data_IF_053008339846
#
_entry.id   IF_053008339846
#
_cell.length_a   1.000
_cell.length_b   1.000
_cell.length_c   1.000
_cell.angle_alpha   90.00
_cell.angle_beta   90.00
_cell.angle_gamma   90.00
#
_symmetry.space_group_name_H-M   'P 1'
#
loop_
_entity.id
_entity.type
_entity.pdbx_description
1 polymer ?
#
# COMPACT_ATOMS: atom_id res chain seq x y z
N UNK A 1 18.43 -9.81 -5.75
CA UNK A 1 16.85 -10.01 -5.47
C UNK A 1 16.48 -9.30 -4.04
N UNK A 2 15.34 -8.94 -3.83
CA UNK A 2 15.19 -8.44 -2.38
C UNK A 2 13.79 -9.03 -1.95
N UNK A 3 13.61 -10.06 -0.90
CA UNK A 3 12.22 -10.42 -0.78
C UNK A 3 11.45 -9.69 0.71
N UNK A 4 10.68 -9.38 0.64
CA UNK A 4 9.60 -8.88 1.45
C UNK A 4 8.98 -9.20 2.15
N UNK A 5 8.59 -9.04 3.46
CA UNK A 5 7.48 -9.54 4.45
C UNK A 5 6.43 -9.07 3.76
N UNK A 6 5.21 -9.84 3.93
CA UNK A 6 3.77 -9.72 3.26
C UNK A 6 2.84 -8.90 4.08
N UNK A 7 2.10 -8.01 3.19
CA UNK A 7 1.04 -7.47 4.36
C UNK A 7 -0.24 -7.88 4.61
N UNK A 8 -0.80 -7.83 5.24
CA UNK A 8 -2.40 -9.00 5.95
C UNK A 8 -1.73 -9.88 6.53
N UNK A 9 -0.48 -10.11 6.89
CA UNK A 9 -0.10 -10.96 8.36
C UNK A 9 -1.01 -11.00 9.54
N UNK A 10 -2.08 -12.41 9.73
CA UNK A 10 -2.39 -12.78 10.87
C UNK A 10 -1.43 -12.60 11.74
N UNK A 11 -0.52 -12.20 12.36
CA UNK A 11 0.37 -12.56 12.97
C UNK A 11 1.05 -10.79 13.34
N UNK A 12 1.20 -10.20 12.77
CA UNK A 12 1.91 -8.80 12.31
C UNK A 12 1.29 -7.47 11.99
N UNK A 13 1.26 -6.81 12.75
CA UNK A 13 0.95 -5.46 12.44
C UNK A 13 1.17 -4.62 10.61
N UNK A 14 0.81 -4.19 9.96
CA UNK A 14 0.96 -4.13 8.63
C UNK A 14 2.05 -2.53 8.82
N UNK A 15 1.82 -1.77 9.88
CA UNK A 15 2.89 -0.47 10.43
C UNK A 15 4.29 -1.23 10.52
N UNK A 16 4.56 -2.69 11.10
CA UNK A 16 5.49 -3.16 11.24
C UNK A 16 6.05 -3.53 10.14
N UNK A 17 5.42 -4.11 9.27
CA UNK A 17 5.82 -4.36 7.82
C UNK A 17 6.53 -2.87 7.19
N UNK A 18 5.56 -2.70 7.23
CA UNK A 18 5.69 -1.01 6.18
C UNK A 18 7.01 -0.22 7.21
N UNK A 19 7.57 -0.54 8.20
CA UNK A 19 8.97 -0.07 8.65
C UNK A 19 9.86 -0.57 8.64
N UNK A 20 9.62 -1.81 8.73
CA UNK A 20 10.73 -2.97 8.08
C UNK A 20 10.95 -2.52 6.75
N UNK A 21 10.60 -2.52 5.54
CA UNK A 21 10.49 -2.40 4.09
C UNK A 21 10.54 -0.69 4.07
N UNK A 22 10.48 0.17 4.68
CA UNK A 22 11.06 1.38 4.83
C UNK A 22 12.26 1.48 5.42
N UNK A 23 12.92 1.06 6.46
CA UNK A 23 14.29 1.26 7.09
C UNK A 23 15.27 0.49 5.85
N UNK A 24 14.91 -0.66 5.60
CA UNK A 24 15.82 -1.41 4.34
C UNK A 24 15.92 -0.01 3.20
N UNK A 25 14.79 -0.04 2.32
CA UNK A 25 15.14 0.96 1.52
C UNK A 25 15.86 2.19 1.51
N UNK A 26 15.44 2.78 2.96
CA UNK A 26 16.07 3.93 2.96
C UNK A 26 17.66 3.92 3.28
N UNK A 27 18.29 2.82 3.44
CA UNK A 27 19.64 2.61 4.28
C UNK A 27 20.22 2.27 2.71
N UNK A 28 19.50 1.36 1.61
CA UNK A 28 19.77 1.26 0.49
C UNK A 28 19.96 2.85 -0.45
N UNK A 29 18.83 3.69 -0.56
CA UNK A 29 18.44 5.12 -0.81
C UNK A 29 19.75 5.73 -0.29
N UNK A 30 20.00 6.16 0.69
CA UNK A 30 21.11 6.56 0.92
C UNK A 30 23.28 6.17 0.73
N UNK A 31 22.79 5.03 0.56
CA UNK A 31 23.66 3.83 -0.30
C UNK A 31 24.14 4.46 -1.57
N UNK A 32 23.94 5.14 -2.42
CA UNK A 32 23.59 5.57 -3.72
C UNK A 32 23.14 3.84 -4.61
N UNK A 33 22.54 2.91 -3.82
CA UNK A 33 21.91 2.23 -4.74
C UNK A 33 20.46 2.25 -4.74
N UNK A 34 20.58 1.92 -5.89
CA UNK A 34 18.65 2.20 -6.48
C UNK A 34 17.74 0.60 -6.82
N UNK A 35 16.62 0.74 -7.18
CA UNK A 35 15.97 -0.33 -7.33
C UNK A 35 15.94 -0.17 -8.97
N UNK A 36 15.66 -1.32 -9.88
CA UNK A 36 15.70 -1.57 -11.27
C UNK A 36 14.41 -2.09 -11.36
N UNK A 37 13.60 -2.51 -10.12
CA UNK A 37 12.44 -3.04 -10.66
C UNK A 37 11.71 -3.34 -9.73
N UNK A 38 10.22 -3.29 -9.49
CA UNK A 38 9.44 -4.45 -8.69
C UNK A 38 8.36 -4.90 -8.78
N UNK A 39 8.41 -6.47 -8.44
CA UNK A 39 6.90 -7.18 -8.53
C UNK A 39 6.36 -7.27 -7.36
N UNK A 40 4.85 -7.45 -7.72
CA UNK A 40 3.74 -7.31 -6.55
C UNK A 40 3.38 -8.88 -7.26
N UNK A 41 3.21 -9.60 -6.62
CA UNK A 41 2.69 -10.84 -6.18
C UNK A 41 1.03 -10.33 -5.97
N UNK A 42 -0.07 -11.58 -6.57
CA UNK A 42 -1.59 -11.59 -6.41
C UNK A 42 -1.75 -12.99 -6.19
N UNK A 43 -2.66 -13.58 -5.64
CA UNK A 43 -3.02 -15.19 -5.52
C UNK A 43 -3.95 -14.71 -6.31
N UNK A 44 -4.08 -15.45 -7.64
CA UNK A 44 -5.42 -15.40 -8.10
C UNK A 44 -6.90 -16.18 -7.85
N UNK A 45 -6.23 -17.69 -7.40
CA UNK A 45 -7.09 -18.22 -6.72
C UNK A 45 -7.95 -17.39 -5.42
N UNK A 46 -7.73 -16.32 -4.82
CA UNK A 46 -8.12 -15.70 -4.17
C UNK A 46 -9.63 -15.06 -4.29
N UNK A 47 -10.58 -15.85 -4.23
CA UNK A 47 -12.12 -15.20 -4.04
C UNK A 47 -12.67 -14.14 -3.83
N UNK A 48 -11.72 -13.13 -3.09
CA UNK A 48 -12.49 -11.90 -2.81
C UNK A 48 -11.26 -10.95 -2.72
N UNK A 49 -11.02 -9.93 -3.64
CA UNK A 49 -10.60 -8.67 -3.54
C UNK A 49 -11.24 -7.68 -1.95
N UNK A 50 -10.87 -8.55 -0.89
CA UNK A 50 -11.61 -7.53 0.41
C UNK A 50 -10.69 -6.55 0.62
N UNK A 51 -11.69 -6.01 1.21
CA UNK A 51 -11.50 -4.36 1.86
C UNK A 51 -9.52 -4.36 2.07
N UNK A 52 -8.46 -4.92 2.83
CA UNK A 52 -7.68 -5.28 3.13
C UNK A 52 -6.35 -5.36 1.94
N UNK A 53 -6.75 -6.20 1.32
CA UNK A 53 -6.16 -6.82 -0.06
C UNK A 53 -6.08 -5.09 -1.05
N UNK A 54 -7.59 -3.83 -0.99
CA UNK A 54 -7.52 -3.24 -1.92
C UNK A 54 -6.61 -2.22 -0.96
N UNK A 55 -6.69 -2.26 0.76
CA UNK A 55 -6.31 -0.93 1.07
C UNK A 55 -4.01 -1.65 0.95
N UNK A 56 -3.91 -2.35 1.00
CA UNK A 56 -2.81 -2.88 0.56
C UNK A 56 -2.16 -2.27 -0.47
N UNK A 57 -2.82 -2.38 -1.42
CA UNK A 57 -2.51 -1.81 -2.96
C UNK A 57 -2.35 -0.73 -2.97
N UNK A 58 -3.29 0.03 -2.30
CA UNK A 58 -3.05 1.76 -2.21
C UNK A 58 -1.86 1.84 -1.23
N UNK A 59 -1.64 1.62 -0.04
CA UNK A 59 -0.44 1.95 0.26
C UNK A 59 0.94 1.40 -0.33
N UNK A 60 0.72 0.31 -1.20
CA UNK A 60 1.99 0.02 -2.28
C UNK A 60 2.09 0.84 -3.15
N UNK A 61 1.13 1.78 -3.66
CA UNK A 61 0.88 2.55 -4.32
C UNK A 61 1.28 3.67 -4.00
N UNK A 62 1.04 4.17 -2.92
CA UNK A 62 1.62 5.37 -2.22
C UNK A 62 3.34 5.10 -1.48
N UNK A 63 3.34 4.07 -1.20
CA UNK A 63 5.36 3.44 -1.26
C UNK A 63 6.08 3.59 -2.90
N UNK A 64 5.35 3.53 -3.82
CA UNK A 64 6.33 3.38 -4.92
C UNK A 64 6.52 4.94 -5.52
N UNK A 65 4.96 4.79 -5.12
CA UNK A 65 4.71 6.61 -6.38
C UNK A 65 4.70 6.34 -7.66
N UNK A 66 4.16 7.71 -8.66
CA UNK A 66 3.93 7.16 -9.96
C UNK A 66 5.55 6.73 -10.71
N UNK A 67 6.34 7.29 -10.54
CA UNK A 67 7.84 7.12 -11.06
C UNK A 67 7.87 5.66 -10.95
N UNK A 68 7.74 4.89 -9.87
CA UNK A 68 7.88 3.35 -9.55
C UNK A 68 7.28 2.55 -10.83
N UNK A 69 6.13 3.21 -10.67
CA UNK A 69 5.16 2.52 -11.74
C UNK A 69 5.35 1.81 -12.57
N UNK A 70 5.90 2.07 -13.72
CA UNK A 70 6.29 1.53 -14.81
C UNK A 70 7.36 0.56 -14.54
N UNK A 71 8.22 0.81 -13.69
CA UNK A 71 9.29 -0.09 -13.74
C UNK A 71 8.20 -1.27 -12.50
N UNK A 72 7.32 -1.34 -12.76
CA UNK A 72 6.30 -2.57 -11.69
C UNK A 72 5.85 -3.67 -12.72
N UNK A 73 6.33 -4.74 -12.54
CA UNK A 73 5.53 -5.86 -12.58
C UNK A 73 4.35 -6.41 -11.75
N UNK A 74 3.13 -6.80 -12.29
CA UNK A 74 1.88 -7.28 -11.83
C UNK A 74 1.92 -8.51 -11.79
N UNK A 75 2.10 -9.28 -10.99
CA UNK A 75 2.51 -10.79 -11.56
C UNK A 75 1.00 -12.02 -10.46
N UNK A 76 -0.11 -12.09 -11.18
CA UNK A 76 -0.90 -12.45 -11.00
C UNK A 76 0.02 -14.47 -10.72
N UNK A 77 -0.54 -15.33 -9.68
CA UNK A 77 0.29 -16.72 -9.03
C UNK A 77 -1.03 -17.61 -8.90
N UNK A 78 -0.36 -18.58 -8.47
CA UNK A 78 -1.34 -19.61 -7.78
C UNK A 78 -2.70 -20.08 -9.00
N UNK A 79 -2.13 -20.00 -10.23
CA UNK A 79 -3.40 -20.59 -11.17
C UNK A 79 -3.28 -22.19 -11.30
N UNK A 80 -2.45 -22.72 -10.99
CA UNK A 80 -2.72 -23.98 -10.25
C UNK A 80 -3.61 -24.49 -9.77
N UNK A 81 -4.24 -24.00 -8.78
CA UNK A 81 -5.01 -24.08 -7.28
C UNK A 81 -6.22 -23.39 -8.37
N UNK A 82 -6.47 -23.19 -9.09
CA UNK A 82 -8.12 -23.32 -9.97
C UNK A 82 -8.81 -24.67 -10.45
N UNK A 83 -9.89 -25.06 -10.27
CA UNK A 83 -10.95 -25.91 -10.65
C UNK A 83 -10.61 -25.89 -12.45
N UNK A 84 -11.29 -24.40 -12.59
CA UNK A 84 -11.23 -23.37 -13.92
C UNK A 84 -10.78 -22.44 -14.23
N UNK A 85 -9.84 -22.33 -15.59
CA UNK A 85 -9.15 -21.49 -15.84
C UNK A 85 -9.89 -19.97 -15.95
N UNK A 86 -11.30 -20.35 -16.40
CA UNK A 86 -11.85 -19.09 -16.80
C UNK A 86 -12.17 -18.31 -15.82
N UNK A 87 -12.32 -19.04 -14.48
CA UNK A 87 -12.60 -18.02 -13.26
C UNK A 87 -11.08 -17.25 -12.80
N UNK A 88 -10.27 -17.72 -13.37
CA UNK A 88 -8.99 -16.76 -13.18
C UNK A 88 -9.03 -15.62 -14.28
N UNK A 89 -9.59 -15.76 -15.37
CA UNK A 89 -9.39 -15.08 -16.31
C UNK A 89 -10.40 -13.64 -15.45
N UNK A 90 -11.50 -14.21 -15.42
CA UNK A 90 -12.49 -12.96 -14.81
C UNK A 90 -11.73 -12.36 -13.95
N UNK A 91 -11.58 -12.95 -13.00
CA UNK A 91 -10.14 -12.09 -12.08
C UNK A 91 -9.26 -11.16 -12.36
N UNK A 92 -8.58 -11.85 -13.02
CA UNK A 92 -7.54 -11.16 -13.49
C UNK A 92 -8.17 -9.73 -14.69
N UNK A 93 -9.00 -9.91 -15.31
CA UNK A 93 -9.82 -8.61 -15.70
C UNK A 93 -10.24 -7.87 -14.94
N UNK A 94 -11.42 -8.54 -14.00
CA UNK A 94 -11.69 -7.22 -13.11
C UNK A 94 -10.65 -7.09 -12.45
N UNK A 95 -9.50 -7.36 -12.43
CA UNK A 95 -8.11 -6.71 -11.75
C UNK A 95 -8.16 -5.07 -13.00
N UNK A 96 -6.77 -5.74 -13.90
CA UNK A 96 -6.69 -5.04 -14.83
C UNK A 96 -7.81 -3.43 -15.51
N UNK A 97 -8.81 -3.88 -15.28
CA UNK A 97 -9.89 -3.32 -15.50
C UNK A 97 -10.90 -2.00 -14.34
N UNK A 98 -10.51 -1.99 -13.27
CA UNK A 98 -10.59 -1.46 -12.42
C UNK A 98 -9.44 -0.18 -11.90
N UNK A 99 -9.55 0.91 -12.09
CA UNK A 99 -8.59 1.72 -11.49
C UNK A 99 -8.45 2.00 -10.13
N UNK A 100 -9.46 1.47 -9.02
CA UNK A 100 -9.30 1.39 -7.65
C UNK A 100 -8.14 0.03 -7.50
N UNK A 101 -7.83 -0.96 -8.62
CA UNK A 101 -6.92 -2.26 -8.49
C UNK A 101 -5.95 -1.84 -9.60
N UNK A 102 -5.51 -2.36 -10.34
CA UNK A 102 -4.90 -2.35 -10.93
C UNK A 102 -4.83 -1.45 -12.72
N UNK A 103 -5.76 -1.13 -12.55
CA UNK A 103 -5.90 -0.18 -13.47
C UNK A 103 -5.44 1.03 -13.85
N UNK A 104 -5.43 1.72 -12.87
CA UNK A 104 -4.44 2.83 -12.55
C UNK A 104 -3.23 2.90 -12.66
N UNK A 105 -2.60 1.91 -12.41
CA UNK A 105 -1.02 1.17 -12.64
C UNK A 105 -0.44 0.96 -13.92
N UNK A 106 -1.50 0.30 -14.64
CA UNK A 106 -1.46 -0.32 -16.01
C UNK A 106 -1.35 1.68 -16.84
N UNK A 107 -2.28 2.15 -16.98
CA UNK A 107 -2.01 3.29 -17.16
C UNK A 107 -0.43 4.42 -16.93
N UNK A 108 -0.08 3.96 -15.55
CA UNK A 108 1.22 4.26 -15.39
C UNK A 108 2.44 3.58 -15.99
N UNK A 109 1.72 2.39 -16.69
CA UNK A 109 3.21 1.78 -17.67
C UNK A 109 3.47 0.31 -16.70
N UNK A 110 2.59 -0.31 -15.92
CA UNK A 110 2.86 -1.42 -14.60
C UNK A 110 2.25 -1.93 -16.01
N UNK A 111 3.29 -3.72 -15.84
CA UNK A 111 3.29 -4.58 -17.04
C UNK A 111 2.33 -5.97 -15.66
N UNK A 112 1.51 -6.63 -16.67
CA UNK A 112 0.51 -7.49 -16.30
C UNK A 112 1.40 -9.05 -16.43
N UNK A 113 1.65 -9.78 -15.90
CA UNK A 113 2.23 -11.17 -16.32
C UNK A 113 1.42 -12.21 -15.48
N UNK A 114 1.31 -13.13 -16.01
CA UNK A 114 0.96 -15.01 -15.27
C UNK A 114 2.35 -15.28 -14.74
N UNK A 115 2.42 -16.09 -13.76
CA UNK A 115 3.13 -17.19 -13.29
C UNK A 115 2.72 -18.26 -12.66
N UNK A 116 3.11 -19.17 -13.77
CA UNK A 116 2.02 -20.61 -13.78
C UNK A 116 2.72 -21.58 -13.03
N UNK A 117 3.90 -21.17 -11.89
CA UNK A 117 4.54 -22.09 -11.01
C UNK A 117 5.91 -22.80 -12.09
N UNK A 118 6.23 -22.35 -12.86
CA UNK A 118 7.33 -22.80 -14.05
C UNK A 118 8.23 -21.78 -13.53
N UNK A 119 9.62 -22.60 -14.11
CA UNK A 119 10.82 -21.65 -14.20
C UNK A 119 10.86 -20.93 -15.18
N UNK A 120 10.58 -21.35 -16.41
CA UNK A 120 10.27 -20.25 -17.21
C UNK A 120 9.44 -19.13 -17.20
N UNK A 121 8.26 -19.52 -16.83
CA UNK A 121 7.57 -18.18 -16.44
C UNK A 121 7.85 -16.99 -15.43
N UNK A 122 8.74 -17.73 -14.09
CA UNK A 122 9.91 -17.10 -13.17
C UNK A 122 10.66 -16.42 -14.09
N UNK A 123 11.40 -16.89 -14.81
CA UNK A 123 12.45 -16.08 -16.03
C UNK A 123 12.19 -15.11 -16.58
N UNK A 124 10.50 -15.44 -17.36
CA UNK A 124 9.80 -14.09 -17.80
C UNK A 124 9.87 -12.95 -17.60
N UNK A 125 9.26 -13.24 -16.04
CA UNK A 125 8.80 -11.68 -15.76
C UNK A 125 10.11 -11.09 -14.82
N UNK A 126 11.26 -12.25 -14.21
CA UNK A 126 12.98 -11.03 -14.14
C UNK A 126 13.27 -10.81 -15.73
N UNK A 127 12.88 -11.29 -16.22
CA UNK A 127 13.39 -10.68 -17.56
C UNK A 127 13.27 -9.15 -18.17
N UNK A 128 12.20 -9.83 -18.03
CA UNK A 128 10.92 -8.60 -18.38
C UNK A 128 10.88 -6.93 -17.17
N UNK A 129 11.60 -7.42 -15.94
CA UNK A 129 12.46 -6.21 -15.35
C UNK A 129 13.56 -5.76 -15.57
N UNK A 130 14.49 -6.78 -15.95
CA UNK A 130 15.80 -6.29 -16.49
C UNK A 130 15.99 -5.23 -18.06
N UNK A 131 15.06 -6.25 -18.62
CA UNK A 131 14.60 -5.18 -20.09
C UNK A 131 14.44 -3.98 -20.09
N UNK A 132 13.73 -3.04 -18.76
CA UNK A 132 13.18 -2.06 -18.68
C UNK A 132 13.74 -1.19 -17.70
N UNK A 133 14.78 -1.59 -17.01
CA UNK A 133 15.40 -1.02 -15.99
C UNK A 133 15.67 0.06 -15.79
N UNK A 134 15.26 1.06 -15.72
CA UNK A 134 15.63 2.50 -15.29
C UNK A 134 16.05 3.07 -13.88
N UNK A 135 16.68 2.63 -13.14
CA UNK A 135 17.29 3.07 -11.71
C UNK A 135 15.86 4.00 -11.26
N UNK A 136 15.07 4.03 -10.13
CA UNK A 136 14.38 4.54 -9.93
C UNK A 136 14.38 4.73 -8.38
N UNK A 137 13.71 6.25 -7.19
CA UNK A 137 13.77 6.03 -6.25
C UNK A 137 11.86 5.41 -6.08
N UNK A 138 11.78 5.13 -4.78
CA UNK A 138 10.69 4.75 -4.07
C UNK A 138 10.46 6.29 -3.75
N UNK A 139 8.56 6.25 -3.69
CA UNK A 139 8.22 7.85 -2.84
C UNK A 139 8.70 7.49 -1.27
N UNK A 140 8.55 6.69 -0.87
CA UNK A 140 8.88 6.47 0.58
C UNK A 140 10.19 6.79 1.11
N UNK A 141 11.26 6.58 -0.19
CA UNK A 141 12.36 7.31 -0.12
C UNK A 141 12.96 8.44 -0.50
N UNK A 142 12.50 9.14 -1.11
CA UNK A 142 11.87 10.55 -1.03
C UNK A 142 11.65 11.91 -0.10
N UNK A 143 10.43 10.70 0.32
CA UNK A 143 9.75 11.47 1.77
C UNK A 143 10.54 11.42 3.05
N UNK A 144 11.37 10.32 3.27
CA UNK A 144 12.08 10.16 4.65
C UNK A 144 13.88 10.85 4.45
N UNK A 145 14.07 10.69 3.13
CA UNK A 145 15.49 10.86 3.14
C UNK A 145 15.25 12.42 2.29
N UNK A 146 15.09 12.61 1.35
CA UNK A 146 14.94 13.61 1.17
C UNK A 146 14.25 14.90 1.46
N UNK A 147 13.02 15.00 1.97
CA UNK A 147 12.12 15.74 3.02
C UNK A 147 11.95 15.48 4.44
N UNK A 148 12.97 14.63 4.70
CA UNK A 148 12.92 14.57 5.88
C UNK A 148 11.66 13.92 7.24
N UNK A 149 10.70 13.48 6.26
CA UNK A 149 9.45 13.01 6.66
C UNK A 149 9.76 11.95 7.88
N UNK A 150 9.07 11.93 8.98
CA UNK A 150 8.79 10.34 9.72
C UNK A 150 8.28 9.83 9.01
N UNK A 151 8.42 8.00 9.21
CA UNK A 151 7.24 7.06 9.04
C UNK A 151 5.70 7.89 8.48
N UNK A 152 5.39 7.87 9.64
CA UNK A 152 3.36 8.03 9.94
C UNK A 152 3.18 8.82 9.19
N UNK A 153 4.11 10.20 8.81
CA UNK A 153 3.97 11.21 7.98
C UNK A 153 3.81 10.76 6.42
N UNK A 154 4.77 10.10 6.05
CA UNK A 154 5.03 9.50 4.77
C UNK A 154 3.45 9.67 4.26
N UNK A 155 3.22 8.98 2.70
CA UNK A 155 2.18 8.97 2.24
C UNK A 155 1.68 7.24 2.32
N UNK A 156 2.86 6.41 2.41
CA UNK A 156 2.23 5.16 2.58
C UNK A 156 2.21 5.09 3.92
N UNK A 157 2.86 5.81 5.37
CA UNK A 157 2.86 5.75 6.53
C UNK A 157 0.88 6.03 7.16
N UNK A 158 0.78 7.35 6.46
CA UNK A 158 -0.65 7.41 6.34
C UNK A 158 -1.79 6.60 6.26
N UNK A 159 -1.67 6.27 4.93
CA UNK A 159 -2.41 5.10 4.35
C UNK A 159 -2.53 3.66 4.90
N UNK A 160 -1.35 3.54 5.57
CA UNK A 160 -1.30 2.51 6.97
C UNK A 160 -2.35 2.36 8.15
N UNK A 161 -2.31 3.71 8.63
CA UNK A 161 -2.89 4.19 9.83
C UNK A 161 -3.99 4.65 9.39
N UNK A 162 -4.80 4.76 8.16
CA UNK A 162 -5.89 5.49 7.87
C UNK A 162 -6.58 5.49 8.95
N UNK A 163 -7.46 4.46 9.49
CA UNK A 163 -8.50 4.18 10.44
C UNK A 163 -8.24 4.85 11.81
N UNK A 164 -7.29 4.18 11.92
CA UNK A 164 -6.47 5.11 13.44
C UNK A 164 -6.66 6.64 13.19
N UNK A 165 -6.41 7.24 12.67
CA UNK A 165 -6.27 8.32 12.03
C UNK A 165 -7.56 9.02 12.11
N UNK A 166 -8.33 8.43 11.24
CA UNK A 166 -10.48 8.69 11.28
C UNK A 166 -10.53 8.70 12.41
N UNK A 167 -10.43 7.57 13.45
CA UNK A 167 -10.76 7.25 14.51
C UNK A 167 -10.37 7.91 15.40
N UNK A 168 -9.30 8.76 15.75
CA UNK A 168 -8.57 9.50 16.39
C UNK A 168 -9.10 10.96 16.25
N UNK A 169 -9.58 11.07 15.04
CA UNK A 169 -10.22 12.40 14.45
C UNK A 169 -11.54 12.63 14.84
N UNK A 170 -12.55 11.54 15.24
CA UNK A 170 -13.65 11.21 15.66
C UNK A 170 -13.97 11.55 16.84
N UNK A 171 -13.05 10.53 17.80
CA UNK A 171 -12.87 11.33 19.29
C UNK A 171 -12.44 12.10 19.18
N UNK A 172 -11.54 13.30 18.97
CA UNK A 172 -10.83 14.63 19.20
C UNK A 172 -12.02 15.46 19.22
N UNK A 173 -13.30 14.86 17.98
CA UNK A 173 -14.18 15.90 17.89
C UNK A 173 -15.38 15.65 18.81
N UNK A 174 -15.61 14.76 19.42
CA UNK A 174 -16.59 14.68 20.49
C UNK A 174 -15.85 14.60 22.09
N UNK A 175 -14.73 14.68 21.92
CA UNK A 175 -14.24 15.55 23.60
C UNK A 175 -14.42 16.82 23.39
N UNK A 176 -13.77 17.58 21.97
CA UNK A 176 -14.19 18.85 21.78
C UNK A 176 -15.33 19.56 21.92
N UNK A 177 -16.68 18.41 21.26
CA UNK A 177 -18.06 18.70 21.93
C UNK A 177 -18.28 18.81 23.21
N UNK A 178 -18.04 17.82 24.05
CA UNK A 178 -18.34 17.21 25.40
C UNK A 178 -17.77 18.46 25.79
N UNK A 179 -16.66 19.08 25.86
CA UNK A 179 -15.78 20.15 26.62
C UNK A 179 -16.53 21.41 26.38
N UNK A 180 -17.04 21.86 25.15
CA UNK A 180 -18.35 22.92 24.71
C UNK A 180 -19.49 22.55 25.87
N UNK A 181 -19.93 21.83 25.82
CA UNK A 181 -21.69 21.38 26.61
C UNK A 181 -21.37 21.30 28.26
N UNK A 182 -20.11 21.18 28.75
CA UNK A 182 -19.35 21.32 30.13
C UNK A 182 -18.81 22.79 30.20
N UNK A 183 -19.03 23.59 29.42
CA UNK A 183 -18.63 25.08 29.57
C UNK A 183 -20.28 25.92 29.42
N UNK A 184 -20.65 25.50 28.67
CA UNK A 184 -21.86 25.67 28.59
C UNK A 184 -23.11 25.49 29.93
N UNK A 185 -23.23 24.24 30.36
CA UNK A 185 -23.68 23.78 31.99
C UNK A 185 -23.29 24.96 33.00
N UNK A 186 -21.90 24.93 32.95
CA UNK A 186 -21.01 25.61 33.94
C UNK A 186 -21.42 27.12 33.95
N UNK A 187 -21.59 27.63 33.26
CA UNK A 187 -22.00 29.08 32.52
C UNK A 187 -23.56 29.88 33.42
N UNK A 188 -24.20 28.54 33.07
CA UNK A 188 -25.71 28.82 33.35
C UNK A 188 -25.57 28.58 34.36
N UNK A 189 -25.24 27.61 35.29
CA UNK A 189 -25.04 27.08 36.68
C UNK A 189 -24.66 28.51 37.55
N UNK A 190 -23.05 29.40 36.90
CA UNK A 190 -23.07 30.64 37.73
C UNK A 190 -24.15 31.65 37.55
N UNK A 191 -24.58 31.80 36.55
CA UNK A 191 -25.72 32.76 36.02
C UNK A 191 -27.10 32.34 36.99
N UNK A 192 -27.30 31.44 37.09
CA UNK A 192 -28.77 31.64 38.38
C UNK A 192 -28.05 30.92 39.73
N UNK A 193 -26.60 30.87 40.11
CA UNK A 193 -25.91 31.14 41.35
C UNK A 193 -26.30 32.73 41.81
N UNK A 194 -26.34 33.68 40.74
CA UNK A 194 -26.09 35.08 40.26
C UNK A 194 -27.34 35.94 40.89
N UNK A 195 -28.45 35.45 40.75
CA UNK A 195 -29.80 35.70 40.56
C UNK A 195 -30.08 35.58 41.95
#
# INVERSE_FOLDING_TARGET
LIDTPGFDDTQRKDVDILREIASYMVATYKSDVRLSGLIYLFAIDNSRLGGSAARNLRMFQKLVGREGLHSTILATTKWDNLEYVTIGEQRELELISEDGFWGAMIEHGSKVMRHTRTRESAMSIVKAILSNSHPFALKIQEEMVDQRLVLLDTAAGMQVNKDLIELQQRYQKELDMLKMDMAEVDSEAKREISR
#
